data_IF_652350242701
#
_entry.id   IF_652350242701
#
_cell.length_a   1.000
_cell.length_b   1.000
_cell.length_c   1.000
_cell.angle_alpha   90.00
_cell.angle_beta   90.00
_cell.angle_gamma   90.00
#
_symmetry.space_group_name_H-M   'P 1'
#
loop_
_entity.id
_entity.type
_entity.pdbx_description
1 polymer ?
#
# COMPACT_ATOMS: atom_id res chain seq x y z
N UNK A 1 -0.71 32.87 18.46
CA UNK A 1 -1.56 33.27 17.56
C UNK A 1 -1.03 32.84 16.03
N UNK A 2 -1.12 31.67 15.70
CA UNK A 2 -0.65 31.34 14.24
C UNK A 2 -1.66 32.26 12.91
N UNK A 3 -0.77 32.63 12.14
CA UNK A 3 -1.76 33.23 11.05
C UNK A 3 -2.79 32.37 10.59
N UNK A 4 -3.74 32.64 9.78
CA UNK A 4 -4.60 31.79 9.36
C UNK A 4 -4.10 31.14 7.64
N UNK A 5 -4.01 30.47 7.73
CA UNK A 5 -3.97 29.74 6.18
C UNK A 5 -4.29 30.84 4.86
N UNK A 6 -3.91 31.21 3.89
CA UNK A 6 -4.36 31.76 2.88
C UNK A 6 -5.71 31.34 2.56
N UNK A 7 -6.60 32.26 2.19
CA UNK A 7 -8.09 31.57 1.82
C UNK A 7 -8.05 30.84 -0.35
N UNK A 8 -7.71 30.24 -0.12
CA UNK A 8 -7.39 29.66 -1.53
C UNK A 8 -8.43 30.16 -2.60
N UNK A 9 -8.12 30.29 -3.38
CA UNK A 9 -8.83 30.95 -4.70
C UNK A 9 -9.87 30.03 -5.36
N UNK A 10 -10.68 30.29 -5.23
CA UNK A 10 -12.15 29.16 -5.78
C UNK A 10 -11.50 28.76 -7.19
N UNK A 11 -11.50 27.34 -7.27
CA UNK A 11 -11.28 27.07 -8.77
C UNK A 11 -13.08 27.62 -9.91
N UNK A 12 -12.57 27.62 -10.76
CA UNK A 12 -13.40 27.44 -11.81
C UNK A 12 -14.16 26.91 -12.38
N UNK A 13 -13.66 25.39 -11.29
CA UNK A 13 -14.45 23.76 -11.98
C UNK A 13 -14.40 23.44 -11.05
N UNK A 14 -15.33 22.06 -10.43
CA UNK A 14 -15.74 20.90 -9.82
C UNK A 14 -14.43 20.16 -9.59
N UNK A 15 -13.81 19.39 -8.80
CA UNK A 15 -12.98 18.75 -9.01
C UNK A 15 -13.69 17.10 -8.87
N UNK A 16 -13.65 16.19 -10.26
CA UNK A 16 -13.86 15.14 -10.09
C UNK A 16 -13.26 14.20 -8.86
N UNK A 17 -14.10 13.00 -8.27
CA UNK A 17 -13.33 12.10 -7.42
C UNK A 17 -13.85 10.98 -8.06
N UNK A 18 -14.28 10.32 -9.31
CA UNK A 18 -14.96 9.38 -10.06
C UNK A 18 -15.15 9.90 -11.85
N UNK A 19 -14.59 9.19 -12.41
CA UNK A 19 -14.53 9.20 -13.98
C UNK A 19 -15.42 8.40 -14.25
N UNK A 20 -15.71 7.07 -13.70
CA UNK A 20 -16.44 6.01 -14.00
C UNK A 20 -15.90 4.81 -14.80
N UNK A 21 -14.17 4.70 -14.40
CA UNK A 21 -13.59 3.42 -14.89
C UNK A 21 -13.43 2.81 -13.76
N UNK A 22 -13.45 1.46 -14.45
CA UNK A 22 -13.59 0.05 -13.60
C UNK A 22 -11.70 -0.52 -13.52
N UNK A 23 -12.27 -0.84 -12.08
CA UNK A 23 -10.70 -1.62 -12.10
C UNK A 23 -10.94 -3.00 -13.21
N UNK A 24 -9.63 -3.11 -13.60
CA UNK A 24 -9.27 -4.19 -14.99
C UNK A 24 -10.11 -5.49 -14.64
N UNK A 25 -9.49 -5.96 -13.05
CA UNK A 25 -9.74 -7.81 -12.85
C UNK A 25 -9.74 -7.69 -11.59
N UNK A 26 -10.46 -8.70 -11.20
CA UNK A 26 -10.56 -8.82 -9.56
C UNK A 26 -9.85 -9.07 -8.71
N UNK A 27 -8.57 -9.22 -9.35
CA UNK A 27 -7.39 -9.41 -8.95
C UNK A 27 -6.87 -8.51 -8.18
N UNK A 28 -7.13 -7.05 -8.96
CA UNK A 28 -6.65 -5.76 -8.58
C UNK A 28 -7.75 -5.37 -7.23
N UNK A 29 -8.93 -5.78 -7.38
CA UNK A 29 -10.11 -5.14 -6.42
C UNK A 29 -9.63 -5.79 -5.17
N UNK A 30 -9.24 -6.92 -5.36
CA UNK A 30 -8.58 -7.80 -3.77
C UNK A 30 -7.27 -7.61 -3.66
N UNK A 31 -6.16 -7.12 -4.21
CA UNK A 31 -4.65 -6.71 -4.13
C UNK A 31 -4.75 -5.87 -3.07
N UNK A 32 -5.79 -4.44 -3.77
CA UNK A 32 -5.77 -2.99 -3.01
C UNK A 32 -5.84 -3.08 -1.69
N UNK A 33 -7.06 -3.39 -0.80
CA UNK A 33 -7.45 -3.78 0.24
C UNK A 33 -6.34 -4.27 1.23
N UNK A 34 -5.54 -5.18 0.46
CA UNK A 34 -4.46 -6.13 1.13
C UNK A 34 -2.95 -5.52 1.10
N UNK A 35 -2.88 -4.87 0.16
CA UNK A 35 -1.61 -3.75 0.12
C UNK A 35 -1.39 -2.41 1.50
N UNK A 36 -2.92 -2.13 1.28
CA UNK A 36 -3.52 -0.88 2.06
C UNK A 36 -3.22 -1.61 3.65
N UNK A 37 -3.78 -2.48 3.69
CA UNK A 37 -4.06 -2.73 4.96
C UNK A 37 -2.31 -3.41 5.50
N UNK A 38 -1.49 -4.24 4.54
CA UNK A 38 0.07 -4.47 5.27
C UNK A 38 0.88 -3.21 5.09
N UNK A 39 0.78 -2.26 4.63
CA UNK A 39 1.13 -0.51 4.47
C UNK A 39 0.62 0.07 5.80
N UNK A 40 -0.34 -0.42 6.54
CA UNK A 40 -0.76 0.56 8.07
C UNK A 40 -0.43 -0.88 8.92
N UNK A 41 -0.05 -1.72 8.97
CA UNK A 41 0.58 -2.73 9.71
C UNK A 41 2.24 -1.96 9.70
N UNK A 42 2.68 -2.20 8.55
CA UNK A 42 4.26 -1.32 8.60
C UNK A 42 4.19 -0.59 9.20
N UNK A 43 3.49 0.02 8.98
CA UNK A 43 3.15 1.80 9.74
C UNK A 43 3.36 1.75 10.97
N UNK A 44 2.34 1.26 11.80
CA UNK A 44 2.11 1.06 13.23
C UNK A 44 3.47 0.23 13.66
N UNK A 45 3.91 -0.81 13.30
CA UNK A 45 5.24 -1.28 13.80
C UNK A 45 6.52 -0.80 13.97
N UNK A 46 6.49 0.68 12.98
CA UNK A 46 7.05 2.00 13.33
C UNK A 46 6.61 3.20 13.90
N UNK A 47 5.97 2.55 15.19
CA UNK A 47 5.32 3.43 15.94
C UNK A 47 4.57 4.61 15.06
N UNK A 48 4.07 4.55 13.43
CA UNK A 48 3.96 5.94 13.17
C UNK A 48 2.30 5.09 13.13
N UNK A 49 1.65 6.62 13.57
CA UNK A 49 -0.19 6.20 13.40
C UNK A 49 -0.78 7.42 13.01
N UNK A 50 -0.53 8.78 12.82
CA UNK A 50 -1.36 10.12 12.46
C UNK A 50 -0.51 10.77 11.31
N UNK A 51 0.62 10.29 10.95
CA UNK A 51 1.67 11.65 10.51
C UNK A 51 2.13 10.64 9.02
N UNK A 52 0.89 10.28 8.42
CA UNK A 52 1.09 9.59 6.99
C UNK A 52 -0.44 9.43 6.39
N UNK A 53 -0.73 9.22 5.39
CA UNK A 53 -1.87 8.54 4.47
C UNK A 53 -1.75 7.62 3.68
N UNK A 54 -2.25 7.23 2.94
CA UNK A 54 -1.78 5.74 2.55
C UNK A 54 -3.66 5.62 1.62
N UNK A 55 -3.35 6.16 -0.44
CA UNK A 55 -4.28 6.29 -0.84
C UNK A 55 -4.64 5.07 -1.56
N UNK A 56 -5.79 4.89 -2.01
CA UNK A 56 -5.62 3.71 -2.94
C UNK A 56 -6.56 4.18 -4.36
N UNK A 57 -6.56 3.56 -5.56
CA UNK A 57 -7.21 4.05 -6.34
C UNK A 57 -8.13 5.39 -6.17
N UNK A 58 -6.82 6.62 -5.95
CA UNK A 58 -7.39 7.58 -5.77
C UNK A 58 -6.36 8.98 -6.56
N UNK A 59 -8.24 9.87 -7.25
CA UNK A 59 -6.98 11.04 -8.01
C UNK A 59 -5.60 11.78 -7.45
N UNK A 60 -5.20 12.18 -7.86
CA UNK A 60 -3.84 13.02 -7.31
C UNK A 60 -4.38 14.04 -8.29
N UNK A 61 -4.11 15.26 -7.86
CA UNK A 61 -4.11 16.72 -8.48
C UNK A 61 -3.09 17.30 -8.26
N UNK A 62 -2.01 17.44 -8.86
CA UNK A 62 -0.61 17.83 -8.85
C UNK A 62 -0.21 19.35 -9.32
N UNK A 63 -1.51 19.80 -10.42
CA UNK A 63 -1.34 21.24 -10.69
C UNK A 63 -3.01 21.50 -11.25
N UNK A 64 -3.11 23.03 -10.96
CA UNK A 64 -4.72 23.24 -11.25
C UNK A 64 -4.76 23.25 -12.85
N UNK A 65 -4.12 23.52 -13.59
CA UNK A 65 -3.89 22.70 -14.73
C UNK A 65 -4.18 21.52 -15.67
N UNK A 66 -3.66 20.62 -14.50
CA UNK A 66 -3.76 19.08 -14.63
C UNK A 66 -5.45 18.64 -14.51
N UNK A 67 -5.82 19.61 -13.29
CA UNK A 67 -7.26 19.08 -12.35
C UNK A 67 -8.13 19.74 -13.59
N UNK A 68 -8.22 20.78 -14.40
CA UNK A 68 -8.98 21.61 -15.37
C UNK A 68 -9.08 20.65 -17.00
N UNK A 69 -8.03 19.95 -17.22
CA UNK A 69 -7.67 18.79 -18.03
C UNK A 69 -8.60 17.95 -17.64
N UNK A 70 -8.56 17.10 -16.46
CA UNK A 70 -9.39 16.18 -16.07
C UNK A 70 -10.82 16.48 -16.47
N UNK A 71 -11.40 17.44 -15.28
CA UNK A 71 -12.41 18.27 -15.63
C UNK A 71 -13.31 18.47 -17.09
N UNK A 72 -12.73 18.70 -17.73
CA UNK A 72 -12.98 18.73 -19.13
C UNK A 72 -13.26 17.49 -19.85
N UNK A 73 -12.58 16.26 -19.34
CA UNK A 73 -12.30 15.20 -20.46
C UNK A 73 -13.62 14.15 -19.78
N UNK A 74 -13.83 14.70 -18.77
CA UNK A 74 -15.13 13.93 -17.75
C UNK A 74 -16.59 15.11 -18.29
N UNK A 75 -16.13 16.01 -18.06
CA UNK A 75 -17.72 17.07 -18.54
C UNK A 75 -17.87 16.66 -20.22
N UNK A 76 -16.82 16.27 -21.06
CA UNK A 76 -17.18 16.48 -22.78
C UNK A 76 -16.82 14.54 -22.96
N UNK A 77 -17.16 13.98 -22.08
CA UNK A 77 -16.99 12.68 -22.38
C UNK A 77 -15.69 11.72 -23.03
N UNK A 78 -14.60 12.64 -22.97
CA UNK A 78 -13.64 12.20 -23.94
C UNK A 78 -12.53 10.93 -23.42
N UNK A 79 -12.10 10.45 -24.19
CA UNK A 79 -10.62 9.43 -24.14
C UNK A 79 -9.99 9.68 -22.89
N UNK A 80 -9.45 9.21 -21.76
CA UNK A 80 -8.92 9.92 -20.47
C UNK A 80 -7.45 10.10 -21.22
N UNK A 81 -6.52 11.08 -20.91
CA UNK A 81 -5.16 11.38 -21.12
C UNK A 81 -4.13 12.27 -20.29
N UNK A 82 -5.55 13.06 -19.56
CA UNK A 82 -4.43 13.61 -18.13
C UNK A 82 -4.70 12.52 -17.32
N UNK A 83 -3.14 12.48 -16.26
CA UNK A 83 -3.27 11.68 -15.16
C UNK A 83 -4.14 11.76 -14.58
N UNK A 84 -4.54 10.54 -13.98
CA UNK A 84 -5.58 10.31 -12.60
C UNK A 84 -5.02 10.39 -11.57
N UNK A 85 -4.29 9.51 -11.29
CA UNK A 85 -4.19 8.90 -9.58
C UNK A 85 -2.94 7.40 -9.85
N UNK A 86 -2.51 7.00 -9.05
CA UNK A 86 -2.27 5.76 -8.79
C UNK A 86 -2.78 4.69 -8.21
N UNK A 87 -2.31 3.48 -8.50
CA UNK A 87 -3.12 2.25 -7.62
C UNK A 87 -3.11 2.34 -6.08
N UNK A 88 -1.68 3.00 -6.17
CA UNK A 88 -1.78 2.79 -4.11
C UNK A 88 -0.89 3.71 -4.14
N UNK A 89 -0.64 4.78 -3.45
CA UNK A 89 0.50 5.60 -2.68
C UNK A 89 0.53 5.75 -1.25
N UNK A 90 2.10 6.43 -0.93
CA UNK A 90 1.81 6.74 0.74
C UNK A 90 2.69 8.19 0.69
N UNK A 91 1.91 8.86 1.44
CA UNK A 91 2.66 9.98 1.87
C UNK A 91 2.92 10.41 3.09
N UNK A 92 4.24 10.76 3.54
CA UNK A 92 4.80 10.88 4.85
C UNK A 92 4.24 12.65 5.47
N UNK A 93 4.12 12.90 6.55
CA UNK A 93 4.20 14.23 7.65
C UNK A 93 2.71 15.03 7.19
N UNK A 94 1.80 13.90 6.78
CA UNK A 94 0.02 14.68 6.91
C UNK A 94 -0.16 13.94 7.79
N UNK A 95 -1.72 14.94 8.35
CA UNK A 95 -2.62 14.40 8.97
C UNK A 95 -3.46 13.69 8.51
N UNK A 96 -3.77 12.60 9.19
CA UNK A 96 -4.73 11.20 8.77
C UNK A 96 -5.98 12.13 8.87
N UNK A 97 -6.57 12.16 7.49
CA UNK A 97 -8.25 12.44 7.83
C UNK A 97 -8.74 11.73 6.42
N UNK A 98 -9.89 11.68 6.58
CA UNK A 98 -10.91 11.39 5.03
C UNK A 98 -10.44 12.55 4.06
N UNK A 99 -10.14 11.32 2.42
CA UNK A 99 -9.79 12.40 1.88
C UNK A 99 -10.91 11.93 0.16
N UNK A 100 -11.42 13.02 -0.04
CA UNK A 100 -12.30 11.93 -1.74
C UNK A 100 -11.05 11.87 -2.83
N UNK A 101 -10.10 12.65 -3.10
CA UNK A 101 -8.92 13.28 -3.89
C UNK A 101 -7.98 13.64 -3.21
N UNK A 102 -6.62 13.55 -3.89
CA UNK A 102 -5.55 14.21 -2.98
C UNK A 102 -5.23 15.46 -4.13
N UNK A 103 -5.15 16.66 -3.09
CA UNK A 103 -4.72 18.04 -3.89
C UNK A 103 -3.67 18.05 -3.57
N UNK A 104 -2.55 18.25 -3.69
CA UNK A 104 -1.20 18.80 -3.59
C UNK A 104 -0.98 20.07 -3.39
N UNK A 105 -1.54 21.13 -3.91
CA UNK A 105 -2.09 22.65 -2.98
C UNK A 105 -2.82 22.58 -1.65
N UNK A 106 -3.67 22.02 -1.51
CA UNK A 106 -3.94 21.58 0.00
C UNK A 106 -3.61 21.22 0.88
N UNK A 107 -2.37 20.06 0.16
CA UNK A 107 -1.81 19.38 1.06
C UNK A 107 -0.16 20.43 1.30
N UNK A 108 0.01 21.59 0.67
CA UNK A 108 1.30 22.17 1.42
C UNK A 108 2.05 21.90 0.02
N UNK A 109 1.91 21.29 -1.13
CA UNK A 109 2.83 20.89 -2.18
C UNK A 109 3.37 19.64 -2.35
N UNK A 110 2.42 18.90 -1.05
CA UNK A 110 2.81 17.46 -0.80
C UNK A 110 2.63 16.46 -1.91
N UNK A 111 3.53 15.22 -2.59
CA UNK A 111 3.38 14.65 -3.35
C UNK A 111 3.71 13.01 -2.91
N UNK A 112 3.30 11.99 -3.47
CA UNK A 112 3.77 10.38 -2.72
C UNK A 112 4.94 10.82 -2.48
N UNK A 113 5.19 10.46 -1.24
CA UNK A 113 6.70 9.73 -1.44
C UNK A 113 7.14 8.02 -1.53
N UNK A 114 6.05 7.22 -1.97
CA UNK A 114 6.20 5.90 -2.02
C UNK A 114 4.53 5.79 -3.04
N UNK A 115 4.72 5.21 -4.53
CA UNK A 115 3.85 4.51 -5.30
C UNK A 115 4.17 3.27 -5.59
N UNK A 116 3.06 2.32 -5.79
CA UNK A 116 2.52 1.09 -6.56
C UNK A 116 1.52 0.93 -7.60
N UNK A 117 2.09 0.72 -8.48
CA UNK A 117 1.12 0.35 -9.64
C UNK A 117 1.31 -1.07 -10.18
N UNK A 118 -0.34 -1.88 -10.24
CA UNK A 118 -0.28 -2.95 -10.49
C UNK A 118 -0.80 -3.13 -11.80
N UNK A 119 -0.18 -3.67 -12.82
CA UNK A 119 0.20 -3.72 -14.23
C UNK A 119 -0.61 -4.45 -14.56
N UNK A 120 -1.44 -4.32 -15.55
CA UNK A 120 -1.92 -4.85 -16.71
C UNK A 120 -1.75 -5.04 -17.68
N UNK A 121 -1.98 -5.34 -18.91
CA UNK A 121 -2.16 -5.37 -20.12
C UNK A 121 -2.05 -3.92 -21.14
N UNK A 122 -3.34 -3.44 -20.75
CA UNK A 122 -3.84 -2.11 -21.31
C UNK A 122 -2.77 -1.00 -20.26
N UNK A 123 -2.47 -0.90 -19.10
CA UNK A 123 -1.85 0.20 -18.18
C UNK A 123 -0.15 0.20 -18.50
N UNK A 124 0.47 -1.44 -18.83
CA UNK A 124 1.67 -1.49 -18.05
C UNK A 124 3.25 -0.45 -18.56
N UNK A 125 2.65 -0.18 -20.33
CA UNK A 125 3.10 1.02 -21.39
C UNK A 125 2.96 2.03 -20.35
N UNK A 126 2.46 2.72 -20.16
CA UNK A 126 2.34 3.81 -19.61
C UNK A 126 2.58 3.99 -18.42
N UNK A 127 2.46 3.03 -17.07
CA UNK A 127 3.13 2.86 -16.19
C UNK A 127 4.69 2.88 -16.00
N UNK A 128 4.93 2.17 -17.16
CA UNK A 128 6.68 1.89 -17.34
C UNK A 128 7.39 3.08 -18.09
N UNK A 129 6.89 3.97 -18.56
CA UNK A 129 7.15 4.79 -19.43
C UNK A 129 6.64 6.54 -18.56
N UNK A 130 5.54 6.90 -19.09
CA UNK A 130 4.79 8.36 -19.07
C UNK A 130 4.49 8.46 -17.50
N UNK A 131 3.91 7.57 -16.56
CA UNK A 131 4.15 7.43 -15.16
C UNK A 131 5.05 7.91 -14.66
N UNK A 132 6.05 6.68 -14.95
CA UNK A 132 7.43 6.71 -14.15
C UNK A 132 7.81 7.56 -14.48
N UNK A 133 7.80 8.60 -15.62
CA UNK A 133 8.85 10.03 -16.00
C UNK A 133 8.07 11.38 -15.07
N UNK A 134 7.02 11.05 -14.70
CA UNK A 134 6.05 11.84 -14.53
C UNK A 134 6.06 12.11 -12.64
N UNK A 135 6.44 10.45 -12.12
CA UNK A 135 6.71 10.66 -10.75
C UNK A 135 7.95 10.70 -10.41
N UNK A 136 8.79 10.67 -11.32
CA UNK A 136 10.39 11.10 -10.77
C UNK A 136 10.94 12.78 -11.26
N UNK A 137 9.97 12.95 -12.32
CA UNK A 137 10.65 14.77 -12.62
C UNK A 137 9.67 15.49 -11.98
N UNK A 138 8.13 15.34 -11.59
CA UNK A 138 7.08 15.98 -11.32
C UNK A 138 7.21 15.77 -9.98
N UNK A 139 6.41 14.45 -9.53
CA UNK A 139 6.21 14.37 -7.79
C UNK A 139 7.55 14.02 -7.00
N UNK A 140 8.54 13.79 -7.43
CA UNK A 140 9.87 13.57 -6.90
C UNK A 140 9.50 12.35 -5.83
N UNK A 141 8.49 11.32 -6.60
CA UNK A 141 8.66 10.29 -5.73
C UNK A 141 9.61 9.44 -5.42
N UNK A 142 9.99 9.06 -4.01
CA UNK A 142 10.91 8.71 -3.61
C UNK A 142 11.48 7.20 -3.90
N UNK A 143 10.15 6.62 -4.08
CA UNK A 143 9.86 4.65 -4.35
C UNK A 143 9.37 4.63 -5.14
N UNK A 144 9.34 4.25 -6.65
CA UNK A 144 8.18 3.62 -7.01
C UNK A 144 8.72 2.06 -7.43
N UNK A 145 6.96 1.37 -7.63
CA UNK A 145 6.90 -0.03 -7.58
C UNK A 145 5.88 -0.05 -8.80
N UNK A 146 6.54 -1.37 -9.42
CA UNK A 146 5.61 -1.98 -10.40
C UNK A 146 5.71 -3.36 -9.89
N UNK A 147 4.03 -3.68 -9.78
CA UNK A 147 3.66 -5.29 -9.74
C UNK A 147 2.90 -5.79 -11.23
N UNK A 148 3.70 -6.87 -11.30
CA UNK A 148 3.43 -7.75 -12.69
C UNK A 148 2.77 -9.03 -11.91
N UNK A 149 1.08 -9.01 -12.07
CA UNK A 149 0.53 -10.02 -11.74
C UNK A 149 0.87 -11.56 -12.39
N UNK A 150 0.77 -11.23 -13.94
CA UNK A 150 1.40 -12.16 -14.98
C UNK A 150 2.76 -13.09 -14.65
N UNK A 151 3.21 -11.77 -14.42
CA UNK A 151 4.91 -12.53 -14.94
C UNK A 151 5.33 -12.93 -13.18
N UNK A 152 4.88 -12.18 -11.98
CA UNK A 152 5.02 -12.71 -10.66
C UNK A 152 6.41 -11.73 -10.79
N UNK A 153 6.21 -10.57 -11.23
CA UNK A 153 8.16 -9.88 -10.51
C UNK A 153 7.30 -8.93 -9.62
N UNK A 154 7.92 -8.29 -9.05
CA UNK A 154 8.04 -6.94 -8.50
C UNK A 154 9.28 -6.13 -9.02
N UNK A 155 9.40 -4.64 -9.45
CA UNK A 155 10.23 -4.33 -9.97
C UNK A 155 9.97 -3.05 -9.13
N UNK A 156 11.15 -2.63 -8.18
CA UNK A 156 11.49 -1.46 -7.48
C UNK A 156 12.45 -0.26 -8.10
N UNK A 157 11.87 1.11 -7.98
CA UNK A 157 12.95 2.10 -8.20
C UNK A 157 13.40 3.19 -7.35
N UNK A 158 14.43 3.64 -7.20
CA UNK A 158 14.83 4.84 -6.37
C UNK A 158 14.90 6.03 -6.99
N UNK A 159 14.55 6.98 -6.49
CA UNK A 159 14.88 8.18 -6.93
C UNK A 159 16.04 9.01 -7.31
N UNK A 160 16.77 9.36 -7.91
CA UNK A 160 18.02 9.64 -8.42
C UNK A 160 18.20 10.81 -8.77
N UNK A 161 18.35 11.86 -8.75
CA UNK A 161 17.92 13.35 -9.02
C UNK A 161 16.72 13.34 -9.40
N UNK A 162 16.17 13.70 -11.29
CA UNK A 162 15.08 13.49 -11.81
C UNK A 162 14.84 12.35 -12.44
N UNK A 163 15.23 11.04 -12.36
CA UNK A 163 15.12 9.88 -12.92
C UNK A 163 15.28 8.85 -11.58
N UNK A 164 14.60 7.78 -12.22
CA UNK A 164 14.77 6.52 -11.37
C UNK A 164 16.01 5.42 -11.64
N UNK A 165 16.60 4.42 -10.50
CA UNK A 165 17.54 3.51 -10.41
C UNK A 165 16.51 2.53 -10.25
N UNK A 166 16.91 1.26 -11.10
CA UNK A 166 16.11 0.10 -10.35
C UNK A 166 17.22 -0.71 -8.88
N UNK A 167 15.79 -0.67 -8.30
CA UNK A 167 16.62 -1.84 -7.24
C UNK A 167 17.19 -3.10 -7.73
N UNK A 168 17.86 -4.04 -6.77
CA UNK A 168 18.45 -5.20 -6.87
C UNK A 168 17.15 -5.87 -6.40
N UNK A 169 16.29 -6.68 -6.81
CA UNK A 169 15.39 -7.82 -5.96
C UNK A 169 16.40 -8.76 -5.12
N UNK A 170 15.94 -9.59 -4.04
CA UNK A 170 16.58 -10.63 -3.68
C UNK A 170 16.06 -11.99 -4.45
N UNK A 171 17.09 -12.87 -3.97
CA UNK A 171 16.78 -13.94 -4.34
C UNK A 171 15.84 -14.60 -4.56
N UNK A 172 14.90 -14.70 -3.76
CA UNK A 172 13.55 -14.56 -3.80
C UNK A 172 12.47 -13.68 -4.56
N UNK A 173 13.14 -12.83 -5.16
CA UNK A 173 12.79 -12.05 -6.14
C UNK A 173 11.98 -10.90 -5.08
N UNK A 174 12.01 -10.28 -4.38
CA UNK A 174 11.16 -9.70 -3.32
C UNK A 174 12.37 -8.22 -3.25
N UNK A 175 11.68 -7.11 -3.30
CA UNK A 175 12.35 -5.74 -3.39
C UNK A 175 11.95 -4.67 -2.35
N UNK A 176 13.34 -4.65 -1.71
CA UNK A 176 12.99 -3.20 -0.20
C UNK A 176 12.74 -2.18 -0.46
N UNK A 177 11.77 -1.89 0.02
CA UNK A 177 11.30 -0.44 0.48
C UNK A 177 12.44 0.21 1.45
N UNK A 178 12.52 1.54 1.39
CA UNK A 178 12.97 2.22 2.49
C UNK A 178 12.13 3.02 3.21
N UNK A 179 10.73 3.07 2.50
CA UNK A 179 9.85 3.90 3.61
C UNK A 179 9.06 3.58 4.04
N UNK A 180 8.97 1.84 3.83
CA UNK A 180 8.05 1.09 4.49
C UNK A 180 8.58 0.03 5.10
N UNK A 181 9.50 -0.17 5.42
CA UNK A 181 11.11 -0.81 5.83
C UNK A 181 10.72 -1.98 5.93
N UNK A 182 9.83 -2.56 4.56
CA UNK A 182 9.68 -3.97 4.37
C UNK A 182 9.89 -4.24 2.73
N UNK A 183 9.68 -5.51 2.19
CA UNK A 183 10.28 -5.71 1.17
C UNK A 183 8.88 -6.38 0.62
N UNK A 184 8.40 -5.74 -0.98
CA UNK A 184 7.37 -6.08 -1.57
C UNK A 184 7.69 -7.81 -2.56
N UNK A 185 6.60 -8.53 -2.46
CA UNK A 185 7.31 -9.89 -3.02
C UNK A 185 5.58 -10.68 -3.52
N UNK A 186 5.93 -11.20 -4.05
CA UNK A 186 4.19 -12.23 -4.12
C UNK A 186 4.51 -12.93 -3.22
N UNK A 187 3.45 -13.86 -2.38
CA UNK A 187 3.28 -14.79 -1.76
C UNK A 187 1.87 -15.50 -2.05
N UNK A 188 2.32 -16.94 -2.27
CA UNK A 188 0.71 -18.09 -2.42
C UNK A 188 0.30 -17.86 -1.25
N UNK A 189 -1.26 -18.15 -1.31
CA UNK A 189 -1.81 -18.16 -0.33
C UNK A 189 -3.43 -17.76 -0.15
N UNK A 190 -4.15 -17.92 0.67
CA UNK A 190 -5.46 -17.18 1.02
C UNK A 190 -5.62 -15.78 1.14
N UNK A 191 -6.56 -15.33 0.58
CA UNK A 191 -6.88 -14.14 1.36
C UNK A 191 -8.85 -13.51 -0.10
N UNK A 192 -9.20 -13.88 0.91
CA UNK A 192 -11.11 -13.22 0.70
C UNK A 192 -10.97 -14.33 0.26
N UNK A 193 -10.57 -15.89 0.84
CA UNK A 193 -11.61 -16.88 0.10
C UNK A 193 -10.44 -17.33 -1.08
N UNK A 194 -10.22 -16.76 -2.07
CA UNK A 194 -9.35 -17.00 -2.98
C UNK A 194 -8.04 -17.18 -2.63
N UNK A 195 -7.70 -18.60 -3.11
CA UNK A 195 -6.10 -18.86 -3.34
C UNK A 195 -5.05 -18.45 -4.61
N UNK A 196 -3.90 -17.73 -4.01
CA UNK A 196 -3.29 -17.28 -5.87
C UNK A 196 -2.35 -16.44 -5.09
N UNK A 197 -1.69 -15.96 -6.26
CA UNK A 197 -0.26 -15.35 -5.65
C UNK A 197 -0.63 -13.67 -5.83
N UNK A 198 -0.56 -13.20 -4.35
CA UNK A 198 -0.91 -11.76 -3.39
C UNK A 198 0.54 -11.08 -3.50
N UNK A 199 0.69 -9.97 -3.66
CA UNK A 199 1.54 -9.35 -3.39
C UNK A 199 1.41 -8.59 -1.60
N UNK A 200 2.50 -8.89 -1.10
CA UNK A 200 3.14 -8.97 0.15
C UNK A 200 4.09 -8.06 0.93
N UNK A 201 4.05 -7.70 1.72
CA UNK A 201 5.14 -7.26 2.51
C UNK A 201 5.44 -7.75 3.22
N UNK A 202 6.92 -8.34 3.90
CA UNK A 202 7.77 -9.20 4.05
C UNK A 202 9.09 -7.90 5.29
N UNK A 203 8.94 -8.38 6.27
CA UNK A 203 10.06 -8.36 7.34
C UNK A 203 11.51 -8.34 6.83
N UNK A 204 12.32 -7.65 7.30
CA UNK A 204 14.01 -7.66 7.41
C UNK A 204 14.86 -9.35 7.20
N UNK A 205 14.20 -9.93 7.93
CA UNK A 205 14.21 -11.77 8.42
C UNK A 205 13.53 -12.46 7.23
N UNK A 206 12.54 -12.06 6.03
CA UNK A 206 11.77 -12.65 5.22
C UNK A 206 10.87 -13.12 5.82
N UNK A 207 10.09 -12.65 7.21
CA UNK A 207 8.92 -13.41 7.23
C UNK A 207 7.86 -12.41 7.25
N UNK A 208 6.47 -12.93 6.76
CA UNK A 208 5.24 -11.85 6.02
C UNK A 208 5.05 -11.49 7.08
N UNK A 209 4.94 -10.26 6.52
CA UNK A 209 3.90 -9.06 7.62
C UNK A 209 2.66 -9.49 7.05
N UNK A 210 2.11 -9.92 8.83
CA UNK A 210 0.65 -9.98 8.58
C UNK A 210 -0.62 -9.60 8.98
N UNK A 211 -1.46 -9.36 7.86
CA UNK A 211 -2.83 -8.38 8.74
C UNK A 211 -3.18 -8.86 9.98
N UNK A 212 -3.89 -7.68 10.53
CA UNK A 212 -4.46 -7.92 11.62
C UNK A 212 -5.48 -8.81 12.17
N UNK A 213 -6.16 -9.46 10.97
CA UNK A 213 -6.99 -11.22 11.04
C UNK A 213 -5.60 -11.82 11.20
N UNK A 214 -4.86 -12.13 10.54
CA UNK A 214 -3.93 -13.21 10.63
C UNK A 214 -3.19 -12.91 11.92
N UNK A 215 -2.39 -11.81 12.27
CA UNK A 215 -1.80 -11.90 13.77
C UNK A 215 -2.98 -12.36 14.71
N UNK A 216 -4.00 -11.74 14.81
CA UNK A 216 -4.95 -11.91 15.74
C UNK A 216 -5.37 -13.71 15.74
N UNK A 217 -5.10 -14.57 14.99
CA UNK A 217 -5.39 -15.80 14.54
C UNK A 217 -4.41 -16.53 14.73
N UNK A 218 -2.51 -15.67 14.67
CA UNK A 218 -2.04 -16.61 15.20
C UNK A 218 -1.26 -16.33 16.68
N UNK A 219 -1.66 -15.49 17.28
CA UNK A 219 -1.69 -14.89 18.44
C UNK A 219 -2.89 -16.27 19.55
N UNK A 220 -3.83 -16.50 18.59
CA UNK A 220 -5.19 -17.15 19.43
C UNK A 220 -4.29 -18.66 19.22
N UNK A 221 -3.94 -19.22 18.05
CA UNK A 221 -3.38 -20.36 18.20
C UNK A 221 -2.50 -20.50 19.14
N UNK A 222 -1.30 -20.21 19.45
CA UNK A 222 -0.33 -19.76 20.05
C UNK A 222 -0.74 -20.09 21.85
N UNK A 223 -1.83 -19.17 21.88
CA UNK A 223 -2.66 -18.98 22.91
C UNK A 223 -2.88 -20.64 23.89
N UNK A 224 -3.92 -20.95 22.49
CA UNK A 224 -4.70 -22.30 22.82
C UNK A 224 -3.44 -23.45 22.91
N UNK A 225 -2.10 -23.50 21.97
CA UNK A 225 -1.26 -24.64 22.37
C UNK A 225 -0.65 -23.83 23.61
N UNK A 226 -0.51 -23.29 24.14
CA UNK A 226 0.35 -22.86 25.44
C UNK A 226 -1.07 -23.81 27.19
N UNK A 227 -2.19 -23.28 26.65
CA UNK A 227 -3.38 -23.49 27.88
C UNK A 227 -3.18 -25.18 27.37
N UNK A 228 -3.29 -25.98 26.20
CA UNK A 228 -3.04 -27.36 26.19
C UNK A 228 -2.24 -27.97 26.70
N UNK A 229 -0.73 -27.05 26.65
CA UNK A 229 0.59 -27.63 26.82
C UNK A 229 0.37 -27.51 28.30
N UNK A 230 0.12 -26.60 29.39
CA UNK A 230 0.00 -26.30 30.68
C UNK A 230 -1.12 -27.43 31.57
N UNK A 231 -2.22 -27.50 30.73
CA UNK A 231 -3.27 -29.15 30.94
C UNK A 231 -2.41 -29.98 30.74
N UNK A 232 -1.95 -30.63 30.23
CA UNK A 232 -0.87 -32.10 29.39
C UNK A 232 -0.05 -31.62 31.04
N UNK A 233 0.41 -30.64 31.42
CA UNK A 233 1.71 -30.84 32.43
C UNK A 233 1.28 -31.05 33.67
N UNK A 234 -0.13 -30.32 33.99
CA UNK A 234 -1.00 -30.20 34.94
C UNK A 234 -1.79 -31.82 35.31
N UNK A 235 -2.07 -32.33 34.35
CA UNK A 235 -2.67 -33.95 34.26
C UNK A 235 -1.34 -34.75 35.00
N UNK A 236 0.12 -35.01 33.80
CA UNK A 236 0.82 -35.20 34.86
C UNK A 236 1.56 -35.33 36.26
N UNK A 237 1.17 -33.72 36.35
CA UNK A 237 1.94 -33.62 37.98
C UNK A 237 0.94 -33.95 38.86
N UNK A 238 -0.45 -34.26 38.87
CA UNK A 238 -1.33 -34.54 39.35
C UNK A 238 -1.50 -36.07 38.89
N UNK A 239 -0.68 -37.21 38.16
CA UNK A 239 -0.99 -38.39 38.20
C UNK A 239 0.22 -38.47 38.88
N UNK A 240 1.01 -38.05 39.43
CA UNK A 240 2.66 -38.49 39.93
C UNK A 240 2.25 -38.32 41.31
N UNK A 241 1.72 -37.11 42.31
CA UNK A 241 1.39 -37.10 42.96
C UNK A 241 0.14 -38.33 43.35
N UNK A 242 -0.35 -38.77 43.01
CA UNK A 242 -1.41 -39.73 43.04
C UNK A 242 -0.56 -40.85 43.25
N UNK A 243 0.49 -41.48 42.43
CA UNK A 243 1.53 -42.62 42.53
C UNK A 243 2.06 -42.30 44.28
N UNK A 244 2.23 -41.54 44.33
CA UNK A 244 3.43 -40.78 45.52
C UNK A 244 2.90 -41.00 46.82
N UNK A 245 0.99 -41.22 46.29
CA UNK A 245 -0.18 -40.96 48.15
C UNK A 245 -0.35 -42.46 48.21
N UNK A 246 -0.16 -43.43 47.46
CA UNK A 246 -0.19 -44.58 47.55
C UNK A 246 0.71 -45.51 47.92
N UNK A 247 1.79 -45.27 48.30
CA UNK A 247 3.38 -45.96 48.54
C UNK A 247 3.15 -45.42 49.88
#
# INVERSE_FOLDING_TARGET
>A
MGQPAPALTPLPFELVEDDGEFLETEWHVQQLPLLRETILRAMAEMGRTKDYYTGTNMFVYYSVEQAAEVAREVAENLEPKAFRGPDVFWVSGVHKHRRKYWVAWDEGGRLPDLIIELLSPSTARVDRTVKKDLYASVFRTKEYFLVDPDTRKVEGFDLAGRAYRPKAPTAEGRVWSSQLRASLGFWHGVWMDDEDDWVRLFHPDGSLLLTKAEAAEQKAGMESQRAEAAEAELARLRALLDERSRD
#
